data_IF_311963344674
#
_entry.id   IF_311963344674
#
_cell.length_a   1.000
_cell.length_b   1.000
_cell.length_c   1.000
_cell.angle_alpha   90.00
_cell.angle_beta   90.00
_cell.angle_gamma   90.00
#
_symmetry.space_group_name_H-M   'P 1'
#
loop_
_entity.id
_entity.type
_entity.pdbx_description
1 polymer ?
#
# COMPACT_ATOMS: atom_id res chain seq x y z
N UNK A 1 -25.74 -20.10 55.33
CA UNK A 1 -25.57 -19.37 56.49
C UNK A 1 -24.42 -18.26 55.74
N UNK A 2 -24.52 -16.86 56.09
CA UNK A 2 -24.54 -15.80 56.42
C UNK A 2 -22.65 -15.76 57.07
N UNK A 3 -21.68 -14.72 57.43
CA UNK A 3 -21.90 -13.36 56.91
C UNK A 3 -20.64 -12.99 57.02
N UNK A 4 -19.61 -11.85 56.30
CA UNK A 4 -19.83 -10.53 56.80
C UNK A 4 -18.67 -9.52 55.94
N UNK A 5 -19.43 -8.33 55.50
CA UNK A 5 -18.64 -7.65 55.19
C UNK A 5 -17.42 -6.13 55.66
N UNK A 6 -17.57 -5.33 54.65
CA UNK A 6 -16.99 -4.36 54.91
C UNK A 6 -15.45 -4.09 55.51
N UNK A 7 -14.67 -2.79 54.72
CA UNK A 7 -13.46 -1.86 54.67
C UNK A 7 -12.83 -1.64 55.64
N UNK A 8 -11.82 -0.35 55.09
CA UNK A 8 -11.03 0.04 55.44
C UNK A 8 -9.44 -0.35 55.68
N UNK A 9 -8.14 0.05 55.50
CA UNK A 9 -8.05 1.33 55.43
C UNK A 9 -6.69 1.75 54.54
N UNK A 10 -6.45 2.38 53.45
CA UNK A 10 -6.00 3.52 53.10
C UNK A 10 -4.34 3.64 54.38
N UNK A 11 -3.33 3.80 53.20
CA UNK A 11 -2.10 5.15 53.30
C UNK A 11 -1.14 5.05 52.76
N UNK A 12 -0.76 5.23 51.66
CA UNK A 12 0.16 5.98 51.04
C UNK A 12 1.84 5.74 51.56
N UNK A 13 2.44 5.51 50.16
CA UNK A 13 3.74 6.47 49.91
C UNK A 13 4.80 5.53 48.60
N UNK A 14 5.23 5.49 47.45
CA UNK A 14 5.91 7.05 46.94
C UNK A 14 6.38 7.23 45.79
N UNK A 15 6.60 8.40 45.34
CA UNK A 15 6.88 8.29 43.65
C UNK A 15 7.95 7.59 43.28
N UNK A 16 7.54 7.57 41.76
CA UNK A 16 8.50 7.38 40.96
C UNK A 16 7.91 7.46 39.59
N UNK A 17 7.22 8.95 39.46
CA UNK A 17 7.04 9.15 37.56
C UNK A 17 8.63 9.41 37.56
N UNK A 18 9.17 8.50 36.81
CA UNK A 18 9.96 8.71 35.51
C UNK A 18 9.48 9.37 34.29
N UNK A 19 9.46 10.92 34.29
CA UNK A 19 9.37 11.30 32.74
C UNK A 19 10.55 10.66 31.76
N UNK A 20 10.06 10.79 30.44
CA UNK A 20 11.33 10.45 29.29
C UNK A 20 11.75 9.14 29.12
N UNK A 21 10.62 8.37 28.34
CA UNK A 21 11.19 8.58 26.59
C UNK A 21 9.84 8.70 25.97
N UNK A 22 9.63 9.40 25.47
CA UNK A 22 8.93 9.61 24.46
C UNK A 22 9.78 9.66 23.35
N UNK A 23 9.75 8.31 22.76
CA UNK A 23 10.24 7.88 21.21
C UNK A 23 9.25 8.64 20.15
N UNK A 24 9.45 9.64 20.36
CA UNK A 24 9.05 10.56 18.82
C UNK A 24 9.53 9.45 17.71
N UNK A 25 8.97 8.34 17.34
CA UNK A 25 8.58 7.70 16.39
C UNK A 25 8.24 8.64 15.43
N UNK A 26 9.72 9.08 14.92
CA UNK A 26 9.18 9.97 13.48
C UNK A 26 9.29 8.76 12.49
N UNK A 27 7.91 8.31 12.39
CA UNK A 27 7.34 7.68 10.89
C UNK A 27 7.97 8.85 10.39
N UNK A 28 8.25 8.51 9.76
CA UNK A 28 8.99 9.19 8.34
C UNK A 28 7.89 7.96 7.36
N UNK A 29 6.87 8.81 6.98
CA UNK A 29 5.97 7.68 6.39
C UNK A 29 6.45 7.86 4.98
N UNK A 30 7.67 6.65 4.56
CA UNK A 30 8.13 6.88 3.42
C UNK A 30 6.80 7.04 2.81
N UNK A 31 6.92 8.05 1.44
CA UNK A 31 5.35 8.39 1.03
C UNK A 31 5.41 7.64 -0.22
N UNK A 32 4.22 6.41 0.22
CA UNK A 32 4.37 5.53 -0.93
C UNK A 32 3.29 5.72 -2.23
N UNK A 33 3.78 6.35 -3.29
CA UNK A 33 2.92 6.18 -4.52
C UNK A 33 1.95 4.94 -4.60
N UNK A 34 0.96 5.10 -4.86
CA UNK A 34 -0.03 4.05 -5.00
C UNK A 34 -1.24 4.60 -6.14
N UNK A 35 -1.23 3.98 -6.86
CA UNK A 35 -2.19 4.22 -8.29
C UNK A 35 -3.06 2.80 -8.67
N UNK A 36 -4.18 3.02 -8.03
CA UNK A 36 -5.62 2.41 -8.02
C UNK A 36 -6.37 2.24 -9.90
N UNK A 37 -6.11 1.14 -10.19
CA UNK A 37 -6.63 0.48 -11.68
C UNK A 37 -7.98 -0.54 -11.38
N UNK A 38 -8.86 0.18 -11.95
CA UNK A 38 -10.21 -0.24 -11.85
C UNK A 38 -10.19 -1.16 -13.69
N UNK A 39 -10.69 -3.03 -13.12
CA UNK A 39 -10.83 -3.43 -14.42
C UNK A 39 -12.64 -3.75 -14.24
N UNK A 40 -13.15 -3.07 -13.32
CA UNK A 40 -14.94 -3.84 -13.38
C UNK A 40 -16.00 -3.62 -14.55
N UNK A 41 -15.44 -2.41 -15.11
CA UNK A 41 -15.87 -2.10 -15.98
C UNK A 41 -15.44 -2.57 -17.64
N UNK A 42 -14.23 -3.12 -17.43
CA UNK A 42 -13.55 -3.84 -18.88
C UNK A 42 -13.91 -5.34 -18.68
N UNK A 43 -14.47 -5.87 -20.37
CA UNK A 43 -14.34 -7.06 -20.65
C UNK A 43 -13.69 -7.50 -21.44
N UNK A 44 -12.48 -8.13 -20.20
CA UNK A 44 -10.84 -8.88 -20.35
C UNK A 44 -10.67 -9.83 -21.07
N UNK A 45 -11.90 -10.44 -21.40
CA UNK A 45 -12.34 -11.80 -22.68
C UNK A 45 -12.10 -11.02 -23.98
N UNK A 46 -11.98 -9.58 -24.34
CA UNK A 46 -11.99 -8.90 -25.48
C UNK A 46 -10.65 -8.31 -25.75
N UNK A 47 -10.18 -8.26 -26.95
CA UNK A 47 -8.59 -7.84 -27.03
C UNK A 47 -9.15 -6.23 -27.16
N UNK A 48 -10.33 -5.80 -27.14
CA UNK A 48 -10.35 -3.93 -26.84
C UNK A 48 -10.39 -4.27 -25.28
N UNK A 49 -10.91 -4.79 -24.18
CA UNK A 49 -10.62 -4.85 -22.92
C UNK A 49 -9.10 -4.76 -22.17
N UNK A 50 -8.47 -5.94 -22.98
CA UNK A 50 -7.24 -6.18 -22.98
C UNK A 50 -6.42 -4.92 -23.22
N UNK A 51 -6.38 -4.27 -24.40
CA UNK A 51 -6.14 -3.09 -24.64
C UNK A 51 -6.20 -2.04 -23.83
N UNK A 52 -7.34 -1.92 -23.55
CA UNK A 52 -7.69 -0.65 -22.51
C UNK A 52 -7.20 -0.65 -21.24
N UNK A 53 -6.93 -1.78 -20.65
CA UNK A 53 -6.36 -2.51 -19.51
C UNK A 53 -4.64 -2.11 -19.20
N UNK A 54 -4.45 -2.75 -20.46
CA UNK A 54 -2.95 -1.93 -21.20
C UNK A 54 -2.54 -0.99 -20.62
N UNK A 55 -3.39 -0.32 -21.66
CA UNK A 55 -3.59 1.00 -21.45
C UNK A 55 -3.43 2.09 -19.98
N UNK A 56 -4.27 1.70 -19.22
CA UNK A 56 -4.54 2.41 -17.54
C UNK A 56 -3.39 1.78 -17.00
N UNK A 57 -2.68 0.68 -17.14
CA UNK A 57 -1.58 0.08 -16.69
C UNK A 57 -0.55 0.96 -16.87
N UNK A 58 0.24 1.52 -18.20
CA UNK A 58 0.99 2.36 -18.57
C UNK A 58 0.66 3.84 -18.15
N UNK A 59 -0.51 4.08 -17.82
CA UNK A 59 -1.05 5.68 -17.30
C UNK A 59 -0.67 5.21 -15.75
N UNK A 60 -0.82 4.49 -14.62
CA UNK A 60 -0.31 4.36 -13.50
C UNK A 60 0.53 4.03 -13.02
N UNK A 61 1.60 3.27 -14.19
CA UNK A 61 2.97 2.85 -13.96
C UNK A 61 3.71 4.29 -14.00
N UNK A 62 3.54 5.08 -14.81
CA UNK A 62 3.66 6.56 -15.17
C UNK A 62 3.69 7.53 -13.49
N UNK A 63 2.74 7.17 -13.41
CA UNK A 63 2.17 7.80 -12.08
C UNK A 63 3.28 7.53 -10.47
N UNK A 64 3.34 6.53 -10.53
CA UNK A 64 4.07 5.88 -9.26
C UNK A 64 5.48 6.39 -9.98
N UNK A 65 6.23 5.67 -10.69
CA UNK A 65 7.47 5.58 -11.16
C UNK A 65 7.81 6.63 -11.88
N UNK A 66 6.87 7.99 -12.03
CA UNK A 66 7.09 9.35 -12.91
C UNK A 66 8.00 9.25 -13.85
N UNK A 67 8.45 10.42 -14.66
CA UNK A 67 8.91 10.30 -15.72
C UNK A 67 10.21 10.62 -16.02
N UNK A 68 10.88 9.71 -17.39
CA UNK A 68 12.25 9.93 -17.75
C UNK A 68 12.64 11.19 -18.51
N UNK A 69 11.97 12.41 -18.15
CA UNK A 69 12.14 13.71 -19.40
C UNK A 69 13.07 14.35 -18.53
N UNK A 70 13.93 15.42 -19.36
CA UNK A 70 14.60 16.00 -19.00
C UNK A 70 16.00 16.06 -18.53
N UNK A 71 16.90 16.48 -18.12
CA UNK A 71 18.50 16.53 -17.70
C UNK A 71 18.55 15.42 -16.51
N UNK A 72 17.72 14.39 -16.89
CA UNK A 72 18.46 13.55 -15.52
C UNK A 72 19.84 12.16 -15.76
N UNK A 73 20.09 11.53 -14.62
CA UNK A 73 21.42 11.20 -14.32
C UNK A 73 20.79 9.72 -15.39
N UNK A 74 21.74 8.82 -16.12
CA UNK A 74 21.80 7.91 -16.85
C UNK A 74 20.96 6.64 -15.37
N UNK A 75 21.91 6.73 -14.23
CA UNK A 75 21.64 5.87 -13.83
C UNK A 75 19.86 6.22 -12.87
N UNK A 76 19.74 7.47 -13.06
CA UNK A 76 18.04 7.53 -12.29
C UNK A 76 17.12 7.48 -13.99
N UNK A 77 17.66 7.18 -14.91
CA UNK A 77 16.58 6.58 -16.23
C UNK A 77 16.42 5.41 -16.01
N UNK A 78 18.10 4.77 -15.42
CA UNK A 78 17.57 3.18 -15.38
C UNK A 78 16.94 2.74 -14.04
N UNK A 79 16.86 3.49 -13.24
CA UNK A 79 15.94 3.21 -11.71
C UNK A 79 14.40 3.19 -12.00
N UNK A 80 13.84 4.79 -13.38
CA UNK A 80 12.58 4.50 -13.71
C UNK A 80 12.52 3.66 -14.78
N UNK A 81 13.35 3.09 -15.53
CA UNK A 81 13.24 1.76 -16.09
C UNK A 81 12.99 0.97 -15.40
N UNK A 82 13.20 0.26 -14.51
CA UNK A 82 13.59 -0.82 -14.20
C UNK A 82 12.21 -0.81 -13.34
N UNK A 83 12.00 -0.03 -12.54
CA UNK A 83 10.53 0.37 -11.65
C UNK A 83 9.10 0.15 -12.69
N UNK A 84 9.60 0.89 -14.13
CA UNK A 84 8.51 0.77 -14.74
C UNK A 84 8.13 -0.76 -15.59
N UNK A 85 8.99 -1.65 -15.55
CA UNK A 85 9.44 -2.75 -15.98
C UNK A 85 8.68 -3.43 -14.85
N UNK A 86 9.06 -3.45 -13.43
CA UNK A 86 8.57 -4.21 -12.51
C UNK A 86 7.16 -3.83 -12.21
N UNK A 87 6.85 -3.08 -12.21
CA UNK A 87 5.05 -2.30 -11.24
C UNK A 87 4.34 -2.90 -13.00
N UNK A 88 4.77 -3.00 -13.92
CA UNK A 88 3.66 -3.38 -15.51
C UNK A 88 3.83 -4.44 -15.29
N UNK A 89 4.54 -5.33 -14.92
CA UNK A 89 4.82 -6.81 -14.83
C UNK A 89 4.30 -7.82 -13.89
N UNK A 90 4.61 -6.70 -12.47
CA UNK A 90 3.09 -7.23 -11.49
C UNK A 90 1.77 -6.59 -11.61
N UNK A 91 1.82 -5.74 -11.97
CA UNK A 91 0.30 -5.40 -12.26
C UNK A 91 -0.53 -6.03 -13.26
N UNK A 92 0.19 -6.42 -14.41
CA UNK A 92 -0.52 -7.15 -15.50
C UNK A 92 -0.38 -8.72 -14.78
N UNK A 93 0.16 -9.52 -14.06
CA UNK A 93 0.06 -10.75 -13.21
C UNK A 93 -1.27 -10.41 -12.37
N UNK A 94 -1.17 -9.47 -11.61
CA UNK A 94 -2.57 -9.36 -10.82
C UNK A 94 -3.41 -9.41 -11.65
N UNK A 95 -4.02 -8.71 -12.93
CA UNK A 95 -4.79 -8.56 -13.41
C UNK A 95 -5.25 -10.37 -14.13
N UNK A 96 -4.53 -11.12 -14.50
CA UNK A 96 -4.97 -12.67 -15.45
C UNK A 96 -5.22 -12.87 -13.86
N UNK A 97 -4.71 -13.14 -13.07
CA UNK A 97 -5.20 -14.00 -11.80
C UNK A 97 -6.59 -13.58 -11.49
N UNK A 98 -6.76 -11.91 -11.46
CA UNK A 98 -8.59 -11.60 -11.37
C UNK A 98 -9.46 -12.41 -12.09
N UNK A 99 -9.05 -11.97 -13.44
CA UNK A 99 -9.95 -12.48 -14.47
C UNK A 99 -9.77 -13.95 -14.18
N UNK A 100 -9.00 -14.99 -14.10
CA UNK A 100 -9.51 -16.10 -13.52
C UNK A 100 -10.13 -16.91 -12.45
N UNK A 101 -10.16 -15.63 -11.10
CA UNK A 101 -11.07 -15.80 -10.48
C UNK A 101 -12.40 -15.85 -10.89
N UNK A 102 -12.58 -14.01 -11.16
CA UNK A 102 -14.06 -13.52 -11.61
C UNK A 102 -14.91 -14.66 -12.79
N UNK A 103 -13.96 -15.55 -13.62
CA UNK A 103 -14.36 -16.81 -14.35
C UNK A 103 -15.22 -17.79 -13.93
N UNK A 104 -13.99 -17.87 -12.89
CA UNK A 104 -14.11 -19.02 -11.80
C UNK A 104 -15.69 -18.80 -10.66
N UNK A 105 -15.99 -18.21 -10.72
CA UNK A 105 -16.81 -17.70 -9.40
C UNK A 105 -18.30 -17.53 -10.35
N UNK A 106 -18.27 -17.50 -11.82
CA UNK A 106 -19.80 -17.58 -12.21
C UNK A 106 -20.11 -18.85 -12.95
#
# INVERSE_FOLDING_TARGET
>A
MTSKTFFAAACVLAAAIAPSLASAATTDAMETNVAVVHTSDLNLSTPQGQATLNARIAGAVNRVCGSATGAISIEERRAIAVCRAKARNTALAVARTREGQVLAQR
#
